data_IF_180089530406
#
_entry.id   IF_180089530406
#
_cell.length_a   1.000
_cell.length_b   1.000
_cell.length_c   1.000
_cell.angle_alpha   90.00
_cell.angle_beta   90.00
_cell.angle_gamma   90.00
#
_symmetry.space_group_name_H-M   'P 1'
#
loop_
_entity.id
_entity.type
_entity.pdbx_description
1 polymer ?
#
# COMPACT_ATOMS: atom_id res chain seq x y z
N UNK A 1 37.69 12.18 3.84
CA UNK A 1 37.99 11.27 4.66
C UNK A 1 36.76 10.28 5.11
N UNK A 2 36.57 9.07 4.41
CA UNK A 2 35.55 8.05 4.51
C UNK A 2 35.34 7.16 5.24
N UNK A 3 35.07 6.75 6.35
CA UNK A 3 35.36 5.98 7.66
C UNK A 3 33.71 5.36 7.35
N UNK A 4 33.68 4.14 8.77
CA UNK A 4 32.98 3.59 9.20
C UNK A 4 31.91 4.73 10.09
N UNK A 5 32.29 5.94 10.33
CA UNK A 5 31.44 6.83 11.04
C UNK A 5 30.56 7.83 10.12
N UNK A 6 31.13 7.64 8.73
CA UNK A 6 30.22 8.24 7.35
C UNK A 6 31.26 8.83 6.19
N UNK A 7 30.58 9.81 5.24
CA UNK A 7 31.39 10.69 4.70
C UNK A 7 31.77 11.90 4.86
N UNK A 8 32.97 12.37 5.13
CA UNK A 8 33.32 13.66 5.50
C UNK A 8 34.42 13.50 4.19
N UNK A 9 34.03 14.92 3.54
CA UNK A 9 34.48 15.17 2.53
C UNK A 9 35.35 16.84 3.35
N UNK A 10 37.07 17.06 3.22
CA UNK A 10 37.32 17.85 3.44
C UNK A 10 37.82 19.06 2.36
N UNK A 11 37.75 20.11 2.53
CA UNK A 11 38.28 21.04 1.18
C UNK A 11 39.09 21.84 1.73
N UNK A 12 40.71 22.01 1.35
CA UNK A 12 41.41 23.10 2.07
C UNK A 12 41.51 23.67 0.95
N UNK A 13 41.43 25.31 1.52
CA UNK A 13 41.46 26.43 0.67
C UNK A 13 42.66 27.28 0.87
N UNK A 14 43.24 28.16 0.28
CA UNK A 14 44.27 29.17 -0.12
C UNK A 14 44.02 30.17 0.86
N UNK A 15 45.09 30.70 1.57
CA UNK A 15 44.94 31.94 2.22
C UNK A 15 44.16 33.16 1.96
N UNK A 16 43.47 33.99 2.07
CA UNK A 16 42.47 34.76 1.74
C UNK A 16 41.73 34.50 1.02
N UNK A 17 41.36 33.43 0.78
CA UNK A 17 39.61 33.17 0.11
C UNK A 17 39.18 32.90 0.85
N UNK A 18 37.59 33.81 0.61
CA UNK A 18 36.49 33.60 1.53
C UNK A 18 35.65 32.17 1.17
N UNK A 19 35.42 31.71 2.65
CA UNK A 19 34.71 30.10 2.17
C UNK A 19 33.73 30.01 1.52
N UNK A 20 32.87 30.96 1.95
CA UNK A 20 30.94 31.23 1.36
C UNK A 20 31.29 31.32 0.18
N UNK A 21 32.12 32.39 -0.69
CA UNK A 21 32.05 32.65 -1.93
C UNK A 21 32.81 31.53 -2.79
N UNK A 22 34.03 31.06 -2.31
CA UNK A 22 34.01 29.34 -2.99
C UNK A 22 32.98 28.65 -2.94
N UNK A 23 32.17 28.41 -1.72
CA UNK A 23 30.93 27.12 -1.68
C UNK A 23 30.46 27.79 -2.76
N UNK A 24 30.02 28.82 -2.61
CA UNK A 24 28.68 29.71 -3.99
C UNK A 24 29.09 29.50 -5.18
N UNK A 25 30.56 29.03 -5.47
CA UNK A 25 31.03 28.81 -7.00
C UNK A 25 30.94 26.81 -7.09
N UNK A 26 31.66 26.69 -5.99
CA UNK A 26 31.24 24.88 -5.84
C UNK A 26 30.02 24.53 -6.71
N UNK A 27 28.82 25.26 -5.57
CA UNK A 27 27.44 24.64 -6.20
C UNK A 27 26.85 25.00 -7.26
N UNK A 28 27.36 26.19 -7.74
CA UNK A 28 27.17 26.42 -9.10
C UNK A 28 27.43 25.71 -10.39
N UNK A 29 29.26 24.90 -10.03
CA UNK A 29 30.17 24.24 -11.05
C UNK A 29 30.34 22.70 -11.05
N UNK A 30 29.71 22.53 -9.84
CA UNK A 30 30.33 20.96 -9.57
C UNK A 30 28.39 20.10 -9.21
N UNK A 31 28.47 19.20 -9.12
CA UNK A 31 27.07 18.34 -8.80
C UNK A 31 27.17 18.17 -7.29
N UNK A 32 27.56 19.30 -6.33
CA UNK A 32 27.46 19.09 -4.94
C UNK A 32 26.32 20.22 -4.94
N UNK A 33 25.37 20.72 -5.43
CA UNK A 33 24.08 21.51 -5.61
C UNK A 33 23.00 20.79 -6.83
N UNK A 34 22.20 19.71 -6.99
CA UNK A 34 21.45 19.47 -8.42
C UNK A 34 20.39 19.82 -7.92
N UNK A 35 19.77 20.05 -9.47
CA UNK A 35 18.50 20.20 -9.58
C UNK A 35 17.81 18.92 -9.74
N UNK A 36 16.43 18.03 -8.93
CA UNK A 36 15.84 17.29 -9.50
C UNK A 36 14.37 17.47 -9.98
N UNK A 37 14.09 17.25 -10.91
CA UNK A 37 12.81 17.44 -11.33
C UNK A 37 11.48 16.40 -11.18
N UNK A 38 11.03 16.52 -10.54
CA UNK A 38 9.90 15.87 -10.23
C UNK A 38 8.67 16.03 -11.28
N UNK A 39 8.78 15.08 -12.40
CA UNK A 39 7.78 14.70 -13.09
C UNK A 39 7.43 13.13 -13.31
N UNK A 40 6.12 13.49 -12.24
CA UNK A 40 4.68 12.42 -11.84
C UNK A 40 4.00 12.24 -13.19
N UNK A 41 4.06 11.59 -14.26
CA UNK A 41 3.64 11.07 -15.36
C UNK A 41 3.51 9.24 -14.98
N UNK A 42 2.19 9.25 -14.58
CA UNK A 42 1.81 7.55 -13.89
C UNK A 42 0.52 6.90 -15.10
N UNK A 43 0.48 6.08 -14.94
CA UNK A 43 -0.48 5.49 -15.52
C UNK A 43 -2.20 5.02 -15.14
N UNK A 44 -3.40 6.12 -15.36
CA UNK A 44 -4.49 5.74 -14.72
C UNK A 44 -5.60 5.25 -15.74
N UNK A 45 -6.04 3.67 -15.60
CA UNK A 45 -6.98 3.21 -16.60
C UNK A 45 -6.48 3.25 -18.10
N UNK A 46 -4.61 2.36 -17.89
CA UNK A 46 -4.93 2.72 -19.11
C UNK A 46 -3.91 4.01 -19.99
N UNK A 47 -3.99 5.13 -19.52
CA UNK A 47 -3.86 6.27 -20.11
C UNK A 47 -2.38 7.08 -19.32
N UNK A 48 -1.51 7.55 -19.71
CA UNK A 48 -0.85 7.98 -19.27
C UNK A 48 -1.29 9.33 -19.19
N UNK A 49 -0.96 10.13 -17.65
CA UNK A 49 -1.67 11.55 -17.27
C UNK A 49 -0.46 11.81 -16.24
N UNK A 50 0.11 12.97 -16.26
CA UNK A 50 0.80 13.72 -15.52
C UNK A 50 -0.29 14.46 -14.18
N UNK A 51 0.27 13.91 -13.32
CA UNK A 51 -0.81 13.91 -11.79
C UNK A 51 0.10 15.13 -10.95
N UNK A 52 -0.40 15.64 -9.89
CA UNK A 52 -0.35 16.57 -8.81
C UNK A 52 0.16 15.31 -7.75
N UNK A 53 0.55 15.40 -6.52
CA UNK A 53 0.89 14.45 -5.36
C UNK A 53 -0.31 14.45 -4.86
N UNK A 54 -1.14 15.45 -4.48
CA UNK A 54 -2.55 15.03 -4.14
C UNK A 54 -3.42 13.79 -4.94
N UNK A 55 -3.60 14.21 -6.45
CA UNK A 55 -3.94 13.24 -7.04
C UNK A 55 -3.51 12.32 -7.25
N UNK A 56 -2.50 11.31 -6.78
CA UNK A 56 -1.81 10.19 -7.09
C UNK A 56 -2.11 9.76 -5.57
N UNK A 57 -2.48 10.54 -4.36
CA UNK A 57 -2.88 10.20 -3.32
C UNK A 57 -4.48 9.79 -2.89
N UNK A 58 -5.12 10.43 -4.24
CA UNK A 58 -6.36 10.25 -3.87
C UNK A 58 -6.71 8.97 -4.87
N UNK A 59 -6.00 8.55 -6.13
CA UNK A 59 -6.05 7.13 -6.83
C UNK A 59 -5.54 6.28 -5.93
N UNK A 60 -4.51 6.11 -5.36
CA UNK A 60 -4.40 5.49 -4.18
C UNK A 60 -5.70 4.78 -3.13
N UNK A 61 -5.87 6.07 -2.87
CA UNK A 61 -7.09 5.95 -1.21
C UNK A 61 -8.40 5.29 -2.61
N UNK A 62 -8.60 5.76 -3.74
CA UNK A 62 -9.43 4.79 -4.23
C UNK A 62 -9.73 3.16 -4.34
N UNK A 63 -8.08 3.03 -4.82
CA UNK A 63 -7.80 1.76 -5.38
C UNK A 63 -8.16 1.20 -3.72
N UNK A 64 -7.06 1.51 -2.67
CA UNK A 64 -7.16 0.69 -1.38
C UNK A 64 -8.70 0.56 -0.60
N UNK A 65 -9.37 1.41 -0.91
CA UNK A 65 -10.89 1.35 -0.85
C UNK A 65 -11.65 0.45 -1.62
N UNK A 66 -11.43 0.10 -2.24
CA UNK A 66 -11.49 -1.12 -3.74
C UNK A 66 -11.21 -2.66 -2.92
N UNK A 67 -10.18 -2.55 -2.83
CA UNK A 67 -9.30 -4.15 -2.39
C UNK A 67 -9.54 -4.24 -1.17
N UNK A 68 -10.22 -3.14 0.01
CA UNK A 68 -10.69 -3.39 1.31
C UNK A 68 -12.55 -3.97 1.41
N UNK A 69 -12.77 -3.23 0.35
CA UNK A 69 -14.54 -3.52 -0.27
C UNK A 69 -13.87 -4.93 -0.70
N UNK A 70 -13.80 -5.80 -1.86
CA UNK A 70 -13.56 -7.05 -1.84
C UNK A 70 -13.20 -7.77 -0.88
N UNK A 71 -12.11 -8.04 -0.44
CA UNK A 71 -11.53 -8.29 1.30
C UNK A 71 -13.08 -8.69 2.10
N UNK A 72 -13.35 -7.81 2.28
CA UNK A 72 -14.76 -7.42 3.56
C UNK A 72 -16.26 -8.51 2.66
N UNK A 73 -16.24 -8.10 1.61
CA UNK A 73 -17.36 -8.92 0.82
C UNK A 73 -16.90 -10.54 0.70
N UNK A 74 -15.95 -10.52 0.11
CA UNK A 74 -15.53 -11.98 0.62
C UNK A 74 -15.37 -12.67 1.58
N UNK A 75 -14.89 -12.77 2.86
CA UNK A 75 -15.46 -12.52 4.44
C UNK A 75 -16.56 -12.86 4.58
N UNK A 76 -17.59 -11.85 4.54
CA UNK A 76 -18.91 -11.85 4.71
C UNK A 76 -19.96 -12.82 4.15
N UNK A 77 -18.98 -13.09 2.68
CA UNK A 77 -20.40 -14.13 1.53
C UNK A 77 -19.86 -15.72 2.81
N UNK A 78 -18.00 -15.81 2.71
CA UNK A 78 -17.99 -16.81 3.99
C UNK A 78 -18.45 -16.96 5.16
N UNK A 79 -18.89 -16.17 5.56
CA UNK A 79 -19.57 -16.38 6.95
C UNK A 79 -21.07 -16.87 6.96
N UNK A 80 -21.75 -15.69 5.78
CA UNK A 80 -22.81 -16.21 5.61
C UNK A 80 -23.12 -17.57 5.37
N UNK A 81 -22.13 -18.39 4.33
CA UNK A 81 -22.14 -19.90 4.30
C UNK A 81 -22.29 -20.47 5.11
N UNK A 82 -21.44 -19.99 5.81
CA UNK A 82 -21.15 -21.18 7.65
C UNK A 82 -22.37 -20.76 7.86
N UNK A 83 -22.98 -19.72 8.08
CA UNK A 83 -24.13 -19.36 9.40
C UNK A 83 -25.37 -20.22 8.66
N UNK A 84 -25.42 -20.03 7.13
CA UNK A 84 -26.70 -20.76 6.63
C UNK A 84 -26.89 -22.66 7.13
N UNK A 85 -25.54 -23.21 7.06
CA UNK A 85 -25.11 -24.47 7.63
C UNK A 85 -25.62 -24.72 9.45
N UNK A 86 -25.44 -23.78 10.00
CA UNK A 86 -25.33 -23.65 11.47
C UNK A 86 -26.81 -23.36 11.74
N UNK A 87 -27.65 -22.70 11.02
CA UNK A 87 -29.02 -22.27 11.28
C UNK A 87 -29.80 -23.58 11.32
N UNK A 88 -29.22 -24.30 9.86
CA UNK A 88 -30.10 -26.12 9.82
C UNK A 88 -29.70 -26.93 10.55
N UNK A 89 -28.13 -26.89 11.23
CA UNK A 89 -27.98 -27.53 12.28
C UNK A 89 -28.67 -27.43 13.42
N UNK A 90 -29.02 -26.21 13.61
CA UNK A 90 -29.55 -25.62 14.65
C UNK A 90 -31.19 -26.26 14.96
N UNK A 91 -31.82 -26.23 13.64
CA UNK A 91 -33.28 -26.66 13.63
C UNK A 91 -33.30 -28.10 13.89
N UNK A 92 -32.42 -29.01 13.19
CA UNK A 92 -32.09 -30.48 13.72
C UNK A 92 -31.88 -30.58 15.11
N UNK A 93 -31.19 -30.24 16.12
CA UNK A 93 -30.78 -30.60 16.94
C UNK A 93 -32.11 -30.27 17.89
N UNK A 94 -32.81 -29.05 17.44
CA UNK A 94 -33.89 -28.80 18.05
C UNK A 94 -35.19 -30.06 18.22
N UNK A 95 -35.15 -30.67 17.15
CA UNK A 95 -36.10 -32.20 16.40
C UNK A 95 -35.55 -33.27 16.29
N UNK A 96 -34.62 -33.27 17.32
CA UNK A 96 -33.59 -34.64 16.46
C UNK A 96 -34.04 -35.84 16.49
N UNK A 97 -35.10 -36.39 17.28
CA UNK A 97 -35.98 -37.35 17.14
C UNK A 97 -36.68 -37.74 15.63
N UNK A 98 -36.97 -36.50 15.22
CA UNK A 98 -37.77 -36.49 13.98
C UNK A 98 -37.10 -36.50 12.39
N UNK A 99 -35.77 -35.74 12.80
CA UNK A 99 -34.86 -36.20 12.12
C UNK A 99 -34.28 -37.54 11.88
N UNK A 100 -34.33 -38.17 12.66
CA UNK A 100 -33.49 -39.80 12.84
C UNK A 100 -34.61 -40.49 12.59
N UNK A 101 -35.89 -40.26 12.77
CA UNK A 101 -36.99 -40.82 11.96
C UNK A 101 -37.28 -40.56 10.73
N UNK A 102 -37.26 -39.29 9.88
CA UNK A 102 -37.29 -39.09 8.78
C UNK A 102 -36.24 -40.16 7.71
N UNK A 103 -34.44 -39.98 8.31
CA UNK A 103 -33.91 -40.41 7.93
C UNK A 103 -33.80 -41.93 8.10
N UNK A 104 -34.32 -42.66 9.00
CA UNK A 104 -34.61 -43.67 9.09
C UNK A 104 -35.48 -44.46 7.91
N UNK A 105 -36.54 -43.56 7.75
CA UNK A 105 -37.71 -43.83 7.25
C UNK A 105 -38.10 -43.63 5.51
N UNK A 106 -37.00 -43.32 5.71
CA UNK A 106 -36.49 -43.24 3.84
C UNK A 106 -35.29 -43.86 3.56
N UNK A 107 -35.79 -45.11 2.48
CA UNK A 107 -35.40 -45.73 1.72
C UNK A 107 -34.59 -44.83 0.27
N UNK A 108 -33.58 -45.21 -0.05
CA UNK A 108 -32.77 -44.46 -1.12
C UNK A 108 -34.14 -44.49 -2.48
#
# INVERSE_FOLDING_TARGET
ETDLGGLKLTIDIKRGVEPDKLMAKLFKRTDLECNFPCNFNILIGGTPRLMGIREILQEWHGFRCECLKREIYFDLMVKNDKLHVLMGLEKILLDIDKAISIIRKTEN
#
